data_IF_397566744113
#
_entry.id   IF_397566744113
#
_cell.length_a   1.000
_cell.length_b   1.000
_cell.length_c   1.000
_cell.angle_alpha   90.00
_cell.angle_beta   90.00
_cell.angle_gamma   90.00
#
_symmetry.space_group_name_H-M   'P 1'
#
loop_
_entity.id
_entity.type
_entity.pdbx_description
1 polymer ?
#
# COMPACT_ATOMS: atom_id res chain seq x y z
N UNK A 1 9.98 -21.44 26.65
CA UNK A 1 10.06 -21.95 25.31
C UNK A 1 8.10 -21.69 24.84
N UNK A 2 8.52 -20.09 24.92
CA UNK A 2 6.96 -19.88 24.31
C UNK A 2 6.46 -20.19 22.77
N UNK A 3 5.42 -20.90 22.49
CA UNK A 3 5.68 -21.18 21.02
C UNK A 3 5.20 -19.85 20.19
N UNK A 4 5.19 -20.50 19.07
CA UNK A 4 4.87 -19.76 18.16
C UNK A 4 3.14 -19.17 17.40
N UNK A 5 2.57 -20.18 17.96
CA UNK A 5 1.08 -20.21 18.09
C UNK A 5 0.59 -18.83 19.28
N UNK A 6 1.06 -18.79 20.03
CA UNK A 6 1.30 -17.38 21.35
C UNK A 6 0.59 -16.05 20.83
N UNK A 7 1.49 -15.76 19.80
CA UNK A 7 1.92 -14.68 18.80
C UNK A 7 0.82 -14.08 18.05
N UNK A 8 0.00 -15.08 17.75
CA UNK A 8 -1.04 -14.65 16.40
C UNK A 8 -2.60 -14.22 17.68
N UNK A 9 -2.61 -14.42 18.57
CA UNK A 9 -3.64 -13.67 19.65
C UNK A 9 -4.04 -12.51 19.62
N UNK A 10 -3.52 -11.66 19.28
CA UNK A 10 -4.11 -9.88 19.03
C UNK A 10 -4.64 -9.64 17.88
N UNK A 11 -5.09 -9.78 17.36
CA UNK A 11 -5.86 -9.30 16.30
C UNK A 11 -6.85 -8.68 17.23
N UNK A 12 -6.34 -7.19 16.96
CA UNK A 12 -7.90 -6.27 17.30
C UNK A 12 -8.92 -6.81 17.18
N UNK A 13 -9.76 -7.16 18.18
CA UNK A 13 -11.28 -7.33 17.72
C UNK A 13 -12.42 -6.86 16.82
N UNK A 14 -13.14 -7.71 15.99
CA UNK A 14 -13.31 -7.14 15.06
C UNK A 14 -14.59 -5.92 15.77
N UNK A 15 -14.31 -4.62 15.16
CA UNK A 15 -15.00 -3.69 16.00
C UNK A 15 -16.88 -3.57 15.63
N UNK A 16 -17.25 -4.04 16.38
CA UNK A 16 -18.55 -4.40 16.26
C UNK A 16 -19.32 -2.72 16.27
N UNK A 17 -19.68 -2.56 14.54
CA UNK A 17 -20.41 -1.49 14.66
C UNK A 17 -21.56 -1.32 15.38
N UNK A 18 -21.82 -1.11 16.56
CA UNK A 18 -23.09 -0.43 17.09
C UNK A 18 -23.60 0.52 16.70
N UNK A 19 -24.80 0.32 16.16
CA UNK A 19 -25.43 1.75 15.37
C UNK A 19 -25.77 2.64 16.54
N UNK A 20 -24.72 3.69 17.22
CA UNK A 20 -24.82 4.12 18.46
C UNK A 20 -24.39 5.60 17.72
N UNK A 21 -24.92 6.71 18.20
CA UNK A 21 -23.83 7.60 17.40
C UNK A 21 -22.62 7.96 18.03
N UNK A 22 -22.47 7.11 19.56
CA UNK A 22 -20.98 7.23 20.30
C UNK A 22 -20.11 6.10 19.85
N UNK A 23 -20.58 5.16 18.56
CA UNK A 23 -19.21 3.81 18.17
C UNK A 23 -18.90 4.87 16.53
N UNK A 24 -20.02 5.65 15.82
CA UNK A 24 -19.91 6.00 14.90
C UNK A 24 -18.81 8.02 15.45
N UNK A 25 -18.90 8.22 16.01
CA UNK A 25 -18.02 9.50 16.92
C UNK A 25 -16.61 8.84 17.12
N UNK A 26 -16.54 7.68 17.66
CA UNK A 26 -14.88 6.95 17.57
C UNK A 26 -14.18 6.05 16.65
N UNK A 27 -15.48 5.91 15.57
CA UNK A 27 -14.69 5.52 14.66
C UNK A 27 -13.93 6.81 13.62
N UNK A 28 -14.66 8.17 13.79
CA UNK A 28 -14.81 9.00 13.01
C UNK A 28 -13.42 10.07 13.57
N UNK A 29 -13.11 9.28 14.63
CA UNK A 29 -11.77 9.99 15.58
C UNK A 29 -11.32 9.06 15.17
N UNK A 30 -11.15 7.82 15.05
CA UNK A 30 -10.14 6.89 14.77
C UNK A 30 -9.83 7.00 13.27
N UNK A 31 -10.34 7.22 12.27
CA UNK A 31 -9.79 7.83 10.67
C UNK A 31 -9.29 8.33 10.80
N UNK A 32 -9.50 9.27 11.79
CA UNK A 32 -9.20 11.07 11.31
C UNK A 32 -7.79 10.58 11.79
N UNK A 33 -7.50 10.62 12.96
CA UNK A 33 -6.23 10.14 13.48
C UNK A 33 -5.34 8.82 12.64
N UNK A 34 -5.89 8.04 11.94
CA UNK A 34 -5.20 7.16 11.08
C UNK A 34 -4.92 7.91 9.81
N UNK A 35 -5.45 9.18 9.27
CA UNK A 35 -5.14 9.91 8.47
C UNK A 35 -4.32 10.65 8.70
N UNK A 36 -3.95 11.19 9.73
CA UNK A 36 -2.85 12.60 10.27
C UNK A 36 -1.31 11.69 10.51
N UNK A 37 -1.56 10.49 10.95
CA UNK A 37 -0.44 9.63 11.27
C UNK A 37 0.22 9.02 9.80
N UNK A 38 -0.82 8.68 8.58
CA UNK A 38 -0.24 9.05 7.20
C UNK A 38 0.38 9.74 6.71
N UNK A 39 -0.38 10.75 6.82
CA UNK A 39 0.43 11.97 6.00
C UNK A 39 1.88 12.27 6.74
N UNK A 40 1.98 12.34 8.35
CA UNK A 40 3.14 12.33 8.78
C UNK A 40 4.19 11.70 8.33
N UNK A 41 3.68 9.87 8.35
CA UNK A 41 4.59 9.34 7.57
C UNK A 41 5.01 9.42 6.08
N UNK A 42 3.86 10.09 5.41
CA UNK A 42 4.49 10.48 3.91
C UNK A 42 5.16 11.44 3.95
N UNK A 43 5.36 12.55 4.32
CA UNK A 43 6.12 13.95 4.70
C UNK A 43 7.21 13.16 5.22
N UNK A 44 7.73 12.00 6.27
CA UNK A 44 9.22 11.59 6.60
C UNK A 44 9.79 11.06 5.59
N UNK A 45 9.37 10.00 4.88
CA UNK A 45 9.41 9.52 3.49
C UNK A 45 9.97 10.82 2.26
N UNK A 46 9.44 11.81 2.16
CA UNK A 46 9.78 12.54 1.06
C UNK A 46 10.69 13.02 2.07
N UNK A 47 10.80 13.54 2.71
CA UNK A 47 12.00 14.22 3.59
C UNK A 47 13.17 13.13 3.59
N UNK A 48 13.26 12.05 3.73
CA UNK A 48 14.55 11.21 3.87
C UNK A 48 14.45 10.97 2.06
N UNK A 49 14.03 10.86 1.33
CA UNK A 49 14.06 11.02 0.24
C UNK A 49 14.96 12.04 -0.49
N UNK A 50 14.62 13.21 -0.02
CA UNK A 50 15.20 14.31 -0.35
C UNK A 50 16.50 14.88 -0.08
N UNK A 51 16.82 14.17 1.54
CA UNK A 51 18.32 14.16 2.14
C UNK A 51 19.13 13.17 1.49
N UNK A 52 18.56 12.06 1.06
CA UNK A 52 19.77 11.02 0.38
C UNK A 52 19.64 11.31 -1.37
N UNK A 53 19.09 11.92 -1.69
CA UNK A 53 19.24 11.98 -2.91
C UNK A 53 19.34 12.91 -3.84
N UNK A 54 18.97 14.71 -2.59
CA UNK A 54 19.55 15.73 -3.19
C UNK A 54 18.40 16.50 -3.69
N UNK A 55 17.08 15.47 -4.02
CA UNK A 55 16.58 16.23 -5.09
C UNK A 55 14.35 15.90 -4.72
N UNK A 56 13.73 16.82 -4.49
CA UNK A 56 12.32 15.97 -3.88
C UNK A 56 11.43 15.69 -4.76
N UNK A 57 11.12 14.12 -4.49
CA UNK A 57 10.54 13.50 -5.25
C UNK A 57 9.19 14.19 -6.08
N UNK A 58 8.47 14.88 -4.98
CA UNK A 58 6.92 15.04 -4.84
C UNK A 58 7.07 16.45 -6.14
N UNK A 59 8.21 17.30 -6.10
CA UNK A 59 8.53 18.47 -6.71
C UNK A 59 8.55 17.98 -8.13
N UNK A 60 10.00 17.20 -8.71
CA UNK A 60 10.27 16.04 -9.78
C UNK A 60 8.71 15.75 -10.29
N UNK A 61 7.72 14.93 -9.95
CA UNK A 61 6.39 14.30 -10.55
C UNK A 61 5.22 15.71 -10.87
N UNK A 62 5.39 16.89 -9.97
CA UNK A 62 4.75 18.03 -10.45
C UNK A 62 5.64 18.25 -11.50
N UNK A 63 6.70 19.02 -11.46
CA UNK A 63 7.34 19.34 -13.28
C UNK A 63 7.01 18.49 -14.32
N UNK A 64 7.33 16.82 -14.00
CA UNK A 64 6.95 15.91 -15.08
C UNK A 64 5.36 16.26 -15.25
N UNK A 65 4.44 16.10 -15.13
CA UNK A 65 2.87 16.31 -14.60
C UNK A 65 2.50 17.59 -15.58
N UNK A 66 3.35 18.84 -15.53
CA UNK A 66 2.81 20.11 -15.87
C UNK A 66 3.72 20.15 -16.91
N UNK A 67 4.94 19.62 -17.46
CA UNK A 67 5.19 19.54 -18.59
C UNK A 67 5.35 18.39 -19.55
N UNK A 68 3.94 18.03 -18.95
CA UNK A 68 3.77 16.25 -20.05
C UNK A 68 5.14 15.46 -20.17
N UNK A 69 6.21 15.78 -19.91
CA UNK A 69 7.31 14.96 -19.73
C UNK A 69 7.33 13.71 -18.61
N UNK A 70 6.87 12.59 -19.39
CA UNK A 70 7.49 11.40 -18.56
C UNK A 70 8.45 11.12 -18.04
N UNK A 71 8.89 11.50 -16.81
CA UNK A 71 9.65 11.40 -15.55
C UNK A 71 10.22 9.77 -15.07
N UNK A 72 11.09 9.01 -16.10
CA UNK A 72 11.27 7.84 -15.23
C UNK A 72 11.30 7.05 -16.55
N UNK A 73 12.17 5.99 -16.83
CA UNK A 73 12.12 4.94 -17.84
C UNK A 73 10.99 4.03 -17.18
N UNK A 74 9.81 3.52 -17.51
CA UNK A 74 8.84 2.89 -16.82
C UNK A 74 9.89 1.66 -16.30
N UNK A 75 8.82 1.02 -15.19
CA UNK A 75 9.90 0.07 -14.47
C UNK A 75 10.24 -1.30 -16.04
N UNK A 76 9.12 -1.29 -16.61
CA UNK A 76 9.54 -2.39 -17.61
C UNK A 76 10.36 -1.91 -18.74
N UNK A 77 11.03 -1.04 -18.76
CA UNK A 77 11.91 -0.04 -19.45
C UNK A 77 13.34 -0.41 -18.89
N UNK A 78 13.34 -1.05 -17.44
CA UNK A 78 14.83 -1.14 -16.85
C UNK A 78 14.90 -2.95 -16.97
N UNK A 79 13.78 -3.44 -16.79
CA UNK A 79 14.21 -5.21 -17.16
C UNK A 79 14.09 -5.22 -18.23
N UNK A 80 14.98 -6.38 -17.87
CA UNK A 80 15.47 -7.26 -19.43
C UNK A 80 14.40 -7.68 -20.01
N UNK A 81 14.18 -8.19 -21.18
CA UNK A 81 13.23 -9.11 -21.71
C UNK A 81 12.41 -10.20 -21.15
N UNK A 82 13.66 -11.01 -20.58
CA UNK A 82 13.69 -12.07 -19.87
C UNK A 82 12.48 -12.30 -18.53
N UNK A 83 12.94 -11.01 -17.81
CA UNK A 83 12.46 -10.64 -16.55
C UNK A 83 11.09 -10.26 -16.93
N UNK A 84 10.66 -9.59 -17.47
CA UNK A 84 9.39 -9.04 -18.26
C UNK A 84 8.47 -10.35 -18.50
N UNK A 85 8.76 -11.36 -19.00
CA UNK A 85 8.15 -12.64 -19.26
C UNK A 85 7.94 -13.39 -17.96
N UNK A 86 8.89 -13.43 -16.96
CA UNK A 86 8.81 -14.31 -15.77
C UNK A 86 7.99 -13.41 -15.20
N UNK A 87 8.18 -12.18 -15.03
CA UNK A 87 6.73 -11.80 -13.97
C UNK A 87 5.81 -11.55 -14.89
N UNK A 88 5.24 -11.32 -15.90
CA UNK A 88 4.18 -12.16 -16.44
C UNK A 88 3.42 -13.44 -16.40
N UNK A 89 4.72 -14.47 -16.29
CA UNK A 89 4.37 -15.67 -16.01
C UNK A 89 3.56 -15.90 -14.95
N UNK A 90 4.31 -15.16 -13.10
CA UNK A 90 4.21 -14.80 -12.06
C UNK A 90 2.20 -14.57 -11.73
N UNK A 91 2.17 -13.29 -12.38
CA UNK A 91 0.95 -12.11 -12.07
C UNK A 91 -0.15 -13.18 -13.17
N UNK A 92 -0.07 -14.30 -14.25
CA UNK A 92 -0.71 -15.05 -14.98
C UNK A 92 -1.04 -16.11 -13.90
N UNK A 93 -0.22 -16.64 -13.26
CA UNK A 93 -0.65 -17.61 -12.01
C UNK A 93 -1.60 -17.02 -10.72
N UNK A 94 -0.85 -16.06 -10.06
CA UNK A 94 -1.34 -14.96 -9.37
C UNK A 94 -3.04 -15.00 -9.19
N UNK A 95 -3.41 -14.48 -10.46
CA UNK A 95 -4.50 -13.88 -11.00
C UNK A 95 -5.37 -15.39 -11.19
N UNK A 96 -5.30 -16.40 -12.05
CA UNK A 96 -5.39 -17.71 -11.62
C UNK A 96 -5.59 -17.95 -10.11
N UNK A 97 -5.00 -17.81 -9.49
CA UNK A 97 -5.50 -18.09 -7.77
C UNK A 97 -6.18 -17.69 -6.98
N UNK A 98 -6.06 -15.96 -7.56
CA UNK A 98 -6.72 -15.30 -6.67
C UNK A 98 -8.32 -15.09 -7.22
N UNK A 99 -8.55 -15.67 -8.19
CA UNK A 99 -9.78 -15.80 -9.26
C UNK A 99 -10.86 -17.33 -8.27
N UNK A 100 -9.61 -18.26 -8.35
CA UNK A 100 -9.84 -19.38 -7.46
C UNK A 100 -10.17 -19.18 -6.20
N UNK A 101 -9.54 -18.36 -5.54
CA UNK A 101 -9.92 -18.51 -4.14
C UNK A 101 -11.16 -17.33 -4.15
N UNK A 102 -11.39 -16.24 -4.32
CA UNK A 102 -12.50 -15.20 -4.75
C UNK A 102 -13.55 -16.60 -4.76
N UNK A 103 -13.55 -17.33 -6.02
CA UNK A 103 -14.97 -18.09 -5.86
C UNK A 103 -15.31 -18.91 -5.09
N UNK A 104 -14.14 -19.44 -4.38
CA UNK A 104 -14.60 -20.52 -3.22
C UNK A 104 -14.59 -19.88 -1.79
N UNK A 105 -14.54 -18.55 -1.65
CA UNK A 105 -14.78 -17.47 -0.72
C UNK A 105 -16.57 -17.01 -0.94
N UNK A 106 -16.64 -16.83 -1.90
CA UNK A 106 -18.00 -16.47 -2.39
C UNK A 106 -19.17 -17.61 -2.75
N UNK A 107 -18.57 -19.16 -2.30
CA UNK A 107 -19.89 -20.08 -2.72
C UNK A 107 -19.91 -20.75 -1.15
#
# INVERSE_FOLDING_TARGET
>A
MMTMMDVWNEYPSELQIGSSRESLEKLMESQQQLVHKQIDQLQNIVNTQCSLTGVNPLSQEMAAGSLSIKIGKRPRDLLNPKAVKYMQSVFSIKDSISKKESREISA
#
